data_IF_932919675761
#
_entry.id   IF_932919675761
#
_cell.length_a   1.000
_cell.length_b   1.000
_cell.length_c   1.000
_cell.angle_alpha   90.00
_cell.angle_beta   90.00
_cell.angle_gamma   90.00
#
_symmetry.space_group_name_H-M   'P 1'
#
loop_
_entity.id
_entity.type
_entity.pdbx_description
1 polymer ?
#
# COMPACT_ATOMS: atom_id res chain seq x y z
N UNK A 1 5.45 -23.07 -3.37
CA UNK A 1 5.83 -22.92 -2.14
C UNK A 1 7.65 -22.93 -3.09
N UNK A 2 8.24 -21.45 -3.29
CA UNK A 2 9.50 -21.73 -3.89
C UNK A 2 10.41 -21.31 -2.50
N UNK A 3 11.21 -22.46 -2.45
CA UNK A 3 12.05 -22.35 -0.86
C UNK A 3 13.06 -23.57 -1.21
N UNK A 4 14.34 -23.23 -0.41
CA UNK A 4 15.43 -23.83 -0.62
C UNK A 4 15.51 -24.59 1.36
N UNK A 5 14.85 -23.70 2.09
CA UNK A 5 14.52 -24.45 3.35
C UNK A 5 14.19 -25.65 3.90
N UNK A 6 14.46 -26.29 4.50
CA UNK A 6 14.28 -27.62 4.91
C UNK A 6 12.71 -27.49 6.15
N UNK A 7 12.62 -28.21 5.52
CA UNK A 7 10.91 -28.60 6.63
C UNK A 7 9.73 -27.63 6.63
N UNK A 8 9.93 -26.51 5.80
CA UNK A 8 9.28 -25.39 5.65
C UNK A 8 8.03 -25.70 5.14
N UNK A 9 8.12 -26.10 3.75
CA UNK A 9 7.18 -27.16 3.17
C UNK A 9 6.25 -27.77 4.01
N UNK A 10 6.31 -29.20 3.96
CA UNK A 10 6.08 -29.83 5.75
C UNK A 10 5.54 -29.42 6.75
N UNK A 11 5.97 -28.36 7.06
CA UNK A 11 5.44 -27.60 8.59
C UNK A 11 4.16 -27.13 7.94
N UNK A 12 4.64 -26.17 6.91
CA UNK A 12 2.70 -25.45 6.88
C UNK A 12 2.06 -26.21 6.37
N UNK A 13 1.54 -27.34 5.59
CA UNK A 13 1.07 -28.64 5.56
C UNK A 13 0.37 -28.67 6.22
N UNK A 14 1.57 -29.32 7.27
CA UNK A 14 0.78 -29.77 8.51
C UNK A 14 -0.40 -28.77 9.18
N UNK A 15 0.38 -27.23 9.27
CA UNK A 15 -0.39 -26.58 9.97
C UNK A 15 -2.35 -26.59 8.96
N UNK A 16 -1.62 -26.58 7.60
CA UNK A 16 -2.87 -26.32 6.45
C UNK A 16 -4.17 -27.82 6.95
N UNK A 17 -3.62 -28.77 7.15
CA UNK A 17 -4.54 -30.07 7.16
C UNK A 17 -5.36 -29.88 8.59
N UNK A 18 -4.55 -29.07 9.63
CA UNK A 18 -5.09 -29.03 11.16
C UNK A 18 -6.25 -27.99 10.94
N UNK A 19 -6.07 -26.79 10.07
CA UNK A 19 -6.96 -25.63 9.72
C UNK A 19 -8.00 -26.51 9.20
N UNK A 20 -8.16 -27.47 7.87
CA UNK A 20 -8.94 -27.89 7.22
C UNK A 20 -9.68 -28.41 8.22
N UNK A 21 -9.09 -29.45 9.03
CA UNK A 21 -9.80 -30.32 10.05
C UNK A 21 -10.69 -29.51 11.15
N UNK A 22 -10.36 -28.16 11.51
CA UNK A 22 -11.37 -27.50 12.47
C UNK A 22 -12.27 -26.44 11.59
N UNK A 23 -12.68 -26.81 10.22
CA UNK A 23 -13.79 -26.67 9.58
C UNK A 23 -13.72 -25.36 8.74
N UNK A 24 -11.80 -25.12 8.25
CA UNK A 24 -11.27 -24.01 7.32
C UNK A 24 -11.18 -22.56 8.41
N UNK A 25 -10.65 -21.61 7.44
CA UNK A 25 -10.61 -20.17 8.02
C UNK A 25 -11.21 -19.43 7.08
N UNK A 26 -11.24 -18.36 7.59
CA UNK A 26 -12.22 -17.10 7.14
C UNK A 26 -11.53 -15.74 7.35
N UNK A 27 -11.27 -15.04 5.79
CA UNK A 27 -10.65 -13.65 6.08
C UNK A 27 -11.48 -12.81 4.80
N UNK A 28 -10.99 -12.04 5.99
CA UNK A 28 -11.45 -10.56 4.92
C UNK A 28 -10.35 -9.35 4.69
N UNK A 29 -10.50 -8.29 3.74
CA UNK A 29 -9.31 -7.40 3.27
C UNK A 29 -10.24 -6.04 3.84
N UNK A 30 -9.30 -5.34 4.72
CA UNK A 30 -9.88 -4.22 5.30
C UNK A 30 -9.29 -2.93 4.48
N UNK A 31 -8.11 -3.11 3.91
CA UNK A 31 -7.32 -1.45 2.86
C UNK A 31 -6.54 -2.58 2.22
N UNK A 32 -6.97 -1.80 0.77
CA UNK A 32 -6.04 -2.36 -0.30
C UNK A 32 -5.62 -0.54 -0.89
N UNK A 33 -4.49 -0.45 -0.71
CA UNK A 33 -3.16 0.49 -1.27
C UNK A 33 -1.95 0.32 -1.09
N UNK A 34 -1.04 0.48 -1.98
CA UNK A 34 0.29 0.99 -2.07
C UNK A 34 0.91 1.81 -2.22
N UNK A 35 2.24 2.19 -1.76
CA UNK A 35 2.91 3.58 -0.89
C UNK A 35 3.96 3.76 -1.93
N UNK A 36 4.26 5.00 -2.08
CA UNK A 36 5.57 5.24 -2.40
C UNK A 36 5.92 6.53 -1.77
N UNK A 37 7.19 6.99 -1.59
CA UNK A 37 7.18 8.04 -0.72
C UNK A 37 8.55 9.10 -1.03
N UNK A 38 8.32 9.63 -2.26
CA UNK A 38 9.08 10.38 -2.78
C UNK A 38 10.37 11.37 -1.82
N UNK A 39 11.43 11.56 -2.01
CA UNK A 39 12.18 12.58 -0.69
C UNK A 39 12.41 13.87 -1.97
N UNK A 40 11.61 15.23 -1.48
CA UNK A 40 11.99 16.06 -2.72
C UNK A 40 12.93 17.51 -2.03
N UNK A 41 13.43 18.08 -2.79
CA UNK A 41 14.61 18.94 -1.78
C UNK A 41 13.93 20.48 -2.12
N UNK A 42 14.22 21.44 -1.50
CA UNK A 42 13.94 22.53 -1.63
C UNK A 42 14.67 23.64 -1.17
N UNK A 43 14.95 24.85 -1.93
CA UNK A 43 16.36 26.25 -1.40
C UNK A 43 15.97 26.44 0.44
N UNK A 44 14.73 26.11 0.76
CA UNK A 44 14.48 26.69 1.98
C UNK A 44 13.68 25.78 3.17
N UNK A 45 13.73 25.65 4.11
CA UNK A 45 12.47 25.28 4.81
C UNK A 45 11.16 25.61 5.10
N UNK A 46 10.84 27.11 4.65
CA UNK A 46 9.92 27.85 4.20
C UNK A 46 9.36 27.27 3.44
N UNK A 47 9.93 26.84 1.80
CA UNK A 47 9.07 26.40 0.86
C UNK A 47 8.66 25.24 0.93
N UNK A 48 9.52 24.44 1.36
CA UNK A 48 9.01 23.00 1.78
C UNK A 48 7.84 22.73 2.83
N UNK A 49 7.92 23.59 3.79
CA UNK A 49 6.50 24.08 4.40
C UNK A 49 5.50 24.20 3.77
N UNK A 50 5.31 25.25 2.71
CA UNK A 50 4.54 25.51 2.04
C UNK A 50 4.16 25.10 0.95
N UNK A 51 4.78 23.70 0.83
CA UNK A 51 4.95 22.62 -0.09
C UNK A 51 3.42 21.74 0.61
N UNK A 52 3.88 21.34 1.85
CA UNK A 52 2.72 20.45 2.55
C UNK A 52 1.76 21.12 2.76
N UNK A 53 1.18 22.33 3.10
CA UNK A 53 0.03 22.80 3.13
C UNK A 53 -0.65 22.90 1.79
N UNK A 54 0.05 23.20 0.56
CA UNK A 54 -0.53 22.99 -0.54
C UNK A 54 -0.90 21.49 -0.81
N UNK A 55 -0.18 20.47 -0.19
CA UNK A 55 -0.68 19.58 -0.48
C UNK A 55 -1.52 18.73 0.48
N UNK A 56 -2.54 19.40 1.41
CA UNK A 56 -2.78 19.32 2.14
C UNK A 56 -4.54 19.77 2.23
N UNK A 57 -4.46 20.75 0.74
CA UNK A 57 -5.68 21.84 0.63
C UNK A 57 -6.42 20.79 -0.56
N UNK A 58 -7.46 20.21 0.19
CA UNK A 58 -8.36 19.44 -0.81
C UNK A 58 -8.61 19.71 -2.08
N UNK A 59 -8.72 21.04 -2.82
CA UNK A 59 -8.79 21.73 -3.73
C UNK A 59 -7.46 20.79 -4.83
N UNK A 60 -6.44 21.28 -4.04
CA UNK A 60 -5.06 20.64 -4.48
C UNK A 60 -4.47 19.61 -4.55
N UNK A 61 -5.58 18.51 -3.90
CA UNK A 61 -5.45 17.17 -4.19
C UNK A 61 -6.14 16.95 -4.84
N UNK A 62 -7.20 17.00 -5.46
CA UNK A 62 -8.18 17.05 -6.85
C UNK A 62 -7.30 16.70 -7.67
N UNK A 63 -6.66 18.23 -7.95
CA UNK A 63 -5.81 17.95 -8.85
C UNK A 63 -4.26 17.23 -9.60
N UNK A 64 -3.93 17.02 -7.79
CA UNK A 64 -2.68 16.02 -8.14
C UNK A 64 -3.52 14.62 -8.29
N UNK A 65 -4.25 14.47 -7.83
CA UNK A 65 -5.28 13.25 -7.94
C UNK A 65 -5.54 12.72 -9.54
N UNK A 66 -5.92 14.00 -10.38
CA UNK A 66 -6.37 13.74 -11.54
C UNK A 66 -4.67 13.45 -12.86
N UNK A 67 -3.48 14.46 -12.27
CA UNK A 67 -2.29 13.78 -12.56
C UNK A 67 -1.79 12.17 -12.26
N UNK A 68 -2.38 11.99 -11.17
CA UNK A 68 -1.14 11.03 -10.83
C UNK A 68 -2.35 9.69 -11.66
N UNK A 69 -4.35 9.92 -11.43
CA UNK A 69 -4.98 9.04 -12.09
C UNK A 69 -5.01 8.48 -13.99
N UNK A 70 -4.16 9.52 -14.51
CA UNK A 70 -3.88 10.01 -16.15
C UNK A 70 -2.87 8.67 -16.10
N UNK A 71 -1.93 8.49 -15.24
CA UNK A 71 -0.86 7.84 -15.65
C UNK A 71 -1.11 6.41 -15.94
N UNK A 72 -2.21 5.91 -15.28
CA UNK A 72 -2.36 4.67 -15.16
C UNK A 72 -4.19 4.33 -15.13
N UNK A 73 -4.53 3.54 -15.66
CA UNK A 73 -5.85 2.88 -15.93
C UNK A 73 -6.29 2.30 -14.29
N UNK A 74 -5.62 1.84 -13.50
CA UNK A 74 -5.83 1.32 -12.13
C UNK A 74 -5.40 1.77 -10.79
N UNK A 75 -4.26 2.92 -11.49
CA UNK A 75 -3.45 3.92 -10.30
C UNK A 75 -5.39 5.16 -9.56
N UNK A 76 -5.58 4.80 -8.07
CA UNK A 76 -6.28 5.42 -7.96
C UNK A 76 -5.88 6.52 -6.77
N UNK A 77 -5.58 7.24 -6.23
CA UNK A 77 -4.50 8.36 -5.74
C UNK A 77 -5.50 8.19 -4.37
N UNK A 78 -5.30 7.60 -3.23
CA UNK A 78 -5.82 7.91 -1.90
C UNK A 78 -5.78 9.02 -1.08
N UNK A 79 -6.68 9.31 -0.29
CA UNK A 79 -6.89 9.96 0.50
C UNK A 79 -6.73 9.57 1.92
N UNK A 80 -5.86 9.91 2.71
CA UNK A 80 -5.59 9.09 4.03
C UNK A 80 -7.08 9.98 5.30
#
# INVERSE_FOLDING_TARGET
MATTEGCLVASTSRGCKAIYASGGATSSLYRDAMTRAPVVRFGSAKRAAELKLFLEDPLNFETLSLVFNSSSRFGRLQSF
#
